data_IF_867929404477
#
_entry.id   IF_867929404477
#
_cell.length_a   1.000
_cell.length_b   1.000
_cell.length_c   1.000
_cell.angle_alpha   90.00
_cell.angle_beta   90.00
_cell.angle_gamma   90.00
#
_symmetry.space_group_name_H-M   'P 1'
#
loop_
_entity.id
_entity.type
_entity.pdbx_description
1 polymer ?
#
# COMPACT_ATOMS: atom_id res chain seq x y z
N UNK A 1 6.80 -11.81 13.17
CA UNK A 1 8.01 -11.55 13.34
C UNK A 1 8.72 -10.60 13.29
N UNK A 2 9.32 -10.02 14.02
CA UNK A 2 10.08 -8.66 14.27
C UNK A 2 11.18 -8.79 13.46
N UNK A 3 11.30 -8.07 12.24
CA UNK A 3 12.59 -8.80 11.49
C UNK A 3 13.78 -7.74 11.82
N UNK A 4 13.98 -6.88 12.69
CA UNK A 4 15.51 -6.11 12.99
C UNK A 4 15.85 -6.72 14.17
N UNK A 5 15.98 -8.15 13.78
CA UNK A 5 17.17 -9.53 14.77
C UNK A 5 18.12 -9.98 14.10
N UNK A 6 18.03 -9.46 12.64
CA UNK A 6 18.68 -10.29 11.43
C UNK A 6 20.15 -9.14 10.84
N UNK A 7 20.74 -8.34 11.58
CA UNK A 7 21.85 -7.77 11.51
C UNK A 7 23.29 -8.47 11.56
N UNK A 8 23.77 -8.93 10.93
CA UNK A 8 24.67 -10.08 11.24
C UNK A 8 26.38 -8.80 10.82
N UNK A 9 27.15 -9.29 12.08
CA UNK A 9 28.33 -8.19 12.14
C UNK A 9 29.21 -8.46 10.93
N UNK A 10 29.58 -7.28 10.14
CA UNK A 10 31.27 -7.82 8.97
C UNK A 10 32.39 -7.88 9.51
N UNK A 11 32.49 -9.70 9.49
CA UNK A 11 34.07 -9.86 9.26
C UNK A 11 34.40 -9.51 8.65
N UNK A 12 35.20 -8.53 8.30
CA UNK A 12 36.53 -8.53 7.94
C UNK A 12 37.64 -9.87 7.82
N UNK A 13 37.52 -10.19 6.50
CA UNK A 13 38.75 -11.22 5.59
C UNK A 13 39.35 -10.43 4.51
N UNK A 14 40.37 -10.05 4.61
CA UNK A 14 41.12 -10.01 2.96
C UNK A 14 41.17 -10.60 2.51
N UNK A 15 41.90 -10.64 0.58
CA UNK A 15 42.29 -11.92 0.58
C UNK A 15 42.55 -10.64 -1.07
N UNK A 16 44.12 -10.56 -1.31
CA UNK A 16 44.32 -10.11 -2.65
C UNK A 16 44.35 -11.32 -3.79
N UNK A 17 44.04 -11.30 -5.30
CA UNK A 17 44.83 -11.61 -6.21
C UNK A 17 44.68 -10.75 -7.24
N UNK A 18 45.84 -10.91 -8.22
CA UNK A 18 45.68 -10.02 -9.44
C UNK A 18 45.41 -10.77 -10.83
N UNK A 19 45.15 -10.38 -11.72
CA UNK A 19 44.84 -10.27 -13.35
C UNK A 19 44.80 -11.19 -14.34
N UNK A 20 44.35 -10.75 -15.46
CA UNK A 20 44.22 -11.04 -16.65
C UNK A 20 43.21 -12.21 -17.21
N UNK A 21 42.62 -11.86 -18.62
CA UNK A 21 41.67 -12.14 -19.56
C UNK A 21 41.49 -12.69 -20.67
N UNK A 22 40.48 -12.93 -21.28
CA UNK A 22 40.65 -13.14 -22.46
C UNK A 22 38.49 -13.10 -23.55
N UNK A 23 38.55 -13.04 -24.37
CA UNK A 23 37.50 -12.40 -25.15
C UNK A 23 37.01 -13.65 -25.73
N UNK A 24 35.71 -13.73 -25.75
CA UNK A 24 34.99 -14.60 -26.58
C UNK A 24 33.38 -15.13 -25.89
N UNK A 25 32.56 -14.75 -26.47
CA UNK A 25 31.14 -15.03 -26.06
C UNK A 25 30.54 -16.02 -27.17
N UNK A 26 29.37 -16.25 -26.97
CA UNK A 26 28.22 -16.58 -25.89
C UNK A 26 27.81 -17.44 -25.20
N UNK A 27 28.06 -17.23 -23.94
CA UNK A 27 27.36 -18.05 -22.68
C UNK A 27 26.61 -17.77 -22.56
N UNK A 28 25.53 -18.54 -22.75
CA UNK A 28 24.18 -18.44 -22.22
C UNK A 28 23.90 -17.86 -20.71
N UNK A 29 23.51 -16.61 -20.56
CA UNK A 29 23.02 -15.58 -19.30
C UNK A 29 23.02 -16.19 -17.51
N UNK A 30 24.20 -15.67 -16.89
CA UNK A 30 24.23 -16.27 -15.94
C UNK A 30 22.54 -17.15 -15.24
N UNK A 31 22.61 -18.43 -15.16
CA UNK A 31 21.75 -18.72 -13.78
C UNK A 31 22.08 -18.48 -12.75
N UNK A 32 20.97 -17.48 -12.64
CA UNK A 32 20.92 -16.68 -11.24
C UNK A 32 21.68 -17.35 -9.99
N UNK A 33 22.32 -16.64 -9.37
CA UNK A 33 22.62 -17.61 -8.12
C UNK A 33 21.81 -17.60 -7.04
N UNK A 34 22.12 -19.50 -6.59
CA UNK A 34 21.35 -19.72 -5.81
C UNK A 34 20.98 -18.67 -4.94
N UNK A 35 19.84 -17.99 -4.29
CA UNK A 35 18.66 -17.29 -3.43
C UNK A 35 19.29 -18.36 -2.02
N UNK A 36 20.41 -18.53 -1.60
CA UNK A 36 20.85 -19.49 -0.55
C UNK A 36 20.12 -19.11 0.98
N UNK A 37 19.04 -18.15 1.26
CA UNK A 37 18.79 -17.26 2.70
C UNK A 37 17.17 -17.07 2.35
N UNK A 38 16.39 -17.27 1.50
CA UNK A 38 14.84 -17.22 1.67
C UNK A 38 14.90 -18.28 3.09
N UNK A 39 14.46 -17.47 4.16
CA UNK A 39 13.95 -18.66 4.97
C UNK A 39 12.55 -19.19 4.54
N UNK A 40 12.39 -20.63 4.82
CA UNK A 40 11.38 -21.52 4.56
C UNK A 40 11.16 -21.51 2.87
N UNK A 41 11.74 -20.82 2.03
CA UNK A 41 12.17 -21.23 0.45
C UNK A 41 11.61 -23.08 0.33
N UNK A 42 10.59 -23.20 -0.71
CA UNK A 42 10.15 -24.46 -1.10
C UNK A 42 10.66 -24.70 -2.26
N UNK A 43 10.22 -23.84 -3.72
CA UNK A 43 10.84 -23.66 -5.24
C UNK A 43 11.03 -22.18 -5.24
N UNK A 44 11.93 -21.49 -6.38
CA UNK A 44 11.78 -20.68 -7.22
C UNK A 44 10.56 -20.84 -8.39
N UNK A 45 9.75 -20.09 -9.05
CA UNK A 45 8.73 -20.27 -9.94
C UNK A 45 9.31 -19.19 -10.87
N UNK A 46 9.68 -19.43 -12.36
CA UNK A 46 9.41 -18.37 -13.92
C UNK A 46 8.11 -18.98 -14.57
N UNK A 47 7.33 -18.33 -14.83
CA UNK A 47 6.09 -18.67 -15.64
C UNK A 47 5.77 -17.94 -16.94
N UNK A 48 5.75 -18.36 -17.83
CA UNK A 48 5.82 -17.46 -19.24
C UNK A 48 4.43 -16.40 -19.35
N UNK A 49 3.16 -16.88 -18.42
CA UNK A 49 2.55 -15.83 -18.03
C UNK A 49 2.43 -14.32 -17.59
N UNK A 50 3.58 -14.92 -16.36
CA UNK A 50 4.53 -13.65 -15.59
C UNK A 50 5.91 -13.07 -16.38
N UNK A 51 6.05 -13.12 -17.49
CA UNK A 51 7.34 -12.57 -18.07
C UNK A 51 7.88 -11.51 -17.06
N UNK A 52 9.22 -11.64 -16.98
CA UNK A 52 10.04 -10.82 -16.26
C UNK A 52 9.67 -10.75 -14.73
N UNK A 53 8.73 -11.15 -13.96
CA UNK A 53 8.46 -12.06 -12.59
C UNK A 53 9.15 -13.31 -12.74
N UNK A 54 9.65 -13.39 -11.24
CA UNK A 54 10.26 -14.37 -10.41
C UNK A 54 9.63 -14.86 -9.09
N UNK A 55 8.58 -15.98 -9.48
CA UNK A 55 7.89 -16.14 -7.49
C UNK A 55 8.87 -17.22 -6.98
N UNK A 56 9.16 -16.50 -5.46
CA UNK A 56 9.91 -17.64 -4.61
C UNK A 56 8.79 -17.93 -3.39
N UNK A 57 8.95 -19.27 -3.37
CA UNK A 57 7.52 -19.95 -2.81
C UNK A 57 7.76 -20.05 -1.50
N UNK A 58 7.65 -19.78 -0.61
CA UNK A 58 7.92 -19.90 1.05
C UNK A 58 6.79 -20.46 1.70
N UNK A 59 7.07 -21.09 2.85
CA UNK A 59 6.46 -21.44 4.12
C UNK A 59 6.43 -20.31 5.04
N UNK A 60 5.72 -19.43 5.27
CA UNK A 60 5.11 -18.58 6.39
C UNK A 60 5.35 -19.66 7.89
N UNK A 61 6.14 -19.42 9.16
CA UNK A 61 5.60 -19.65 10.34
C UNK A 61 4.53 -18.75 10.93
N UNK A 62 4.14 -17.61 10.13
CA UNK A 62 3.09 -16.49 11.15
C UNK A 62 2.67 -15.78 9.71
N UNK A 63 1.37 -15.23 9.63
CA UNK A 63 0.88 -14.59 8.71
C UNK A 63 0.60 -12.85 9.06
N UNK A 64 -0.04 -13.06 10.82
CA UNK A 64 -0.44 -12.24 11.11
C UNK A 64 1.22 -11.32 12.16
N UNK A 65 0.95 -9.91 10.96
CA UNK A 65 1.91 -9.41 11.92
C UNK A 65 1.40 -7.77 12.90
N UNK A 66 2.28 -7.54 13.87
CA UNK A 66 1.53 -6.74 14.89
C UNK A 66 2.61 -5.54 14.50
N UNK A 67 1.97 -4.10 14.65
CA UNK A 67 2.39 -2.84 14.38
C UNK A 67 2.45 -2.55 15.66
N UNK A 68 3.78 -2.33 15.71
CA UNK A 68 4.39 -1.36 17.26
C UNK A 68 3.22 -0.76 17.97
N UNK A 69 3.35 -0.54 19.12
CA UNK A 69 2.30 0.77 19.76
C UNK A 69 3.33 2.16 19.50
N UNK A 70 4.30 2.36 18.91
CA UNK A 70 4.80 3.25 18.55
C UNK A 70 4.11 4.33 17.41
N UNK A 71 3.70 3.55 16.83
CA UNK A 71 3.25 3.20 14.92
C UNK A 71 1.56 4.51 15.16
N UNK A 72 2.04 5.46 14.84
CA UNK A 72 1.03 6.08 14.33
C UNK A 72 -0.09 5.66 13.78
N UNK A 73 -0.06 4.26 12.73
CA UNK A 73 -1.51 3.86 12.03
C UNK A 73 -2.42 3.43 13.26
N UNK A 74 -3.64 3.61 12.22
CA UNK A 74 -5.20 3.13 13.03
C UNK A 74 -5.56 1.73 13.42
N UNK A 75 -4.25 1.13 12.91
CA UNK A 75 -4.54 -0.49 13.41
C UNK A 75 -3.60 -1.53 13.96
N UNK A 76 -3.40 -2.36 14.10
CA UNK A 76 -2.13 -2.96 15.35
C UNK A 76 -2.40 -3.95 15.05
N UNK A 77 -2.67 -4.97 13.62
CA UNK A 77 -2.35 -5.99 13.27
C UNK A 77 -2.58 -6.01 11.60
N UNK A 78 -1.31 -6.56 10.91
CA UNK A 78 -1.52 -6.76 9.45
C UNK A 78 -0.84 -8.05 8.88
N UNK A 79 -1.90 -8.49 7.80
CA UNK A 79 -0.93 -9.40 6.23
C UNK A 79 -0.99 -8.72 5.31
N UNK A 80 0.41 -9.29 5.09
CA UNK A 80 1.77 -9.10 4.10
C UNK A 80 1.45 -10.99 3.44
N UNK A 81 0.64 -11.41 2.67
CA UNK A 81 0.40 -12.80 1.71
C UNK A 81 1.77 -12.56 0.71
N UNK A 82 2.04 -11.19 0.12
CA UNK A 82 3.01 -11.19 -0.30
C UNK A 82 4.19 -10.47 -0.43
N UNK A 83 5.66 -10.46 -0.87
CA UNK A 83 6.28 -9.54 -0.52
C UNK A 83 7.33 -8.90 -1.92
N UNK A 84 6.96 -7.93 -1.60
CA UNK A 84 7.53 -7.10 -3.30
C UNK A 84 6.11 -6.82 -4.29
N UNK A 85 6.35 -5.79 -5.23
CA UNK A 85 5.19 -5.60 -6.08
C UNK A 85 5.18 -5.27 -7.34
N UNK A 86 4.41 -6.14 -7.98
CA UNK A 86 4.45 -5.97 -9.44
C UNK A 86 4.15 -4.45 -10.09
N UNK A 87 3.66 -3.89 -9.21
CA UNK A 87 2.81 -2.70 -9.38
C UNK A 87 4.05 -1.60 -9.76
N UNK A 88 5.32 -1.81 -9.32
CA UNK A 88 6.69 -1.17 -9.53
C UNK A 88 6.03 0.54 -9.22
N UNK A 89 5.26 0.77 -8.27
CA UNK A 89 5.20 2.26 -7.87
C UNK A 89 6.73 2.60 -7.74
N UNK A 90 7.10 4.46 -8.61
CA UNK A 90 8.70 4.54 -8.04
C UNK A 90 8.95 5.15 -7.27
N UNK A 91 7.63 5.33 -6.28
CA UNK A 91 7.61 5.99 -4.88
C UNK A 91 7.33 5.06 -3.60
N UNK A 92 7.18 3.35 -4.52
CA UNK A 92 6.87 2.90 -2.89
C UNK A 92 7.96 2.69 -1.90
N UNK A 93 6.96 3.26 -0.62
CA UNK A 93 8.06 3.22 0.77
C UNK A 93 8.65 1.91 0.81
N UNK A 94 7.45 0.62 0.50
CA UNK A 94 7.95 -1.01 0.74
C UNK A 94 9.09 -1.30 0.13
N UNK A 95 9.43 -0.53 -0.74
CA UNK A 95 10.94 -0.83 -1.59
C UNK A 95 12.08 -1.48 -0.64
N UNK A 96 12.63 -0.60 0.32
CA UNK A 96 13.42 -1.07 1.33
C UNK A 96 13.29 -2.23 1.80
N UNK A 97 12.23 -3.21 2.38
CA UNK A 97 12.05 -4.10 3.00
C UNK A 97 12.50 -5.18 1.71
N UNK A 98 12.83 -5.14 0.77
CA UNK A 98 14.04 -6.30 -0.20
C UNK A 98 15.35 -6.32 0.12
N UNK A 99 15.80 -5.44 0.77
CA UNK A 99 16.86 -5.12 1.28
C UNK A 99 17.26 -6.13 2.41
N UNK A 100 16.29 -6.51 3.37
CA UNK A 100 16.48 -7.69 3.82
C UNK A 100 16.51 -8.73 3.49
N UNK A 101 16.53 -9.16 2.39
CA UNK A 101 16.25 -10.35 2.03
C UNK A 101 17.61 -10.44 0.96
N UNK A 102 18.88 -9.87 1.29
CA UNK A 102 20.19 -9.78 0.06
C UNK A 102 19.20 -9.21 -1.28
N UNK A 103 18.53 -8.72 -1.78
CA UNK A 103 17.90 -8.16 -3.11
C UNK A 103 17.97 -6.63 -3.11
N UNK A 104 17.95 -5.74 -3.95
CA UNK A 104 18.13 -4.23 -4.24
C UNK A 104 16.48 -3.83 -3.93
N UNK A 105 16.28 -2.37 -3.59
CA UNK A 105 15.31 -1.95 -3.21
C UNK A 105 14.70 -1.11 -4.69
N UNK A 106 15.23 -1.45 -5.96
CA UNK A 106 14.72 -1.46 -7.15
C UNK A 106 14.17 -2.38 -8.26
N UNK A 107 14.66 -2.85 -9.49
CA UNK A 107 14.15 -3.73 -10.02
C UNK A 107 13.99 -5.30 -9.21
N UNK A 108 14.78 -5.73 -8.30
CA UNK A 108 14.36 -6.56 -7.39
C UNK A 108 13.25 -6.67 -6.76
N UNK A 109 12.75 -5.59 -6.11
CA UNK A 109 11.52 -5.64 -5.23
C UNK A 109 10.14 -5.59 -6.35
N UNK A 110 10.38 -4.61 -7.75
CA UNK A 110 9.61 -5.29 -8.72
C UNK A 110 9.33 -6.37 -9.13
N UNK A 111 10.13 -7.24 -9.46
CA UNK A 111 10.47 -8.79 -10.19
C UNK A 111 10.60 -9.85 -9.36
N UNK A 112 11.49 -9.66 -8.40
CA UNK A 112 11.29 -11.02 -7.12
C UNK A 112 10.44 -10.97 -6.07
N UNK A 113 9.44 -11.96 -6.37
CA UNK A 113 8.22 -11.38 -5.90
C UNK A 113 8.52 -12.75 -4.59
N UNK A 114 8.20 -12.36 -3.38
CA UNK A 114 8.22 -13.60 -2.07
C UNK A 114 6.47 -13.84 -1.91
N UNK A 115 6.40 -14.95 -2.06
CA UNK A 115 5.07 -15.52 -1.93
C UNK A 115 4.61 -16.69 -1.03
N UNK A 116 3.71 -16.33 0.38
CA UNK A 116 3.62 -17.25 1.21
C UNK A 116 2.40 -18.27 1.11
N UNK A 117 2.82 -19.29 0.30
CA UNK A 117 1.94 -20.33 0.24
C UNK A 117 1.28 -21.19 1.25
N UNK A 118 1.42 -21.35 1.99
CA UNK A 118 0.87 -21.80 3.26
C UNK A 118 -0.36 -20.81 4.02
N UNK A 119 0.11 -19.38 3.39
CA UNK A 119 -0.78 -18.26 4.36
C UNK A 119 -2.29 -18.60 5.09
N UNK A 120 -3.13 -19.22 4.25
CA UNK A 120 -4.42 -19.79 4.65
C UNK A 120 -4.40 -20.47 5.77
N UNK A 121 -3.70 -21.43 5.85
CA UNK A 121 -3.41 -22.48 6.74
C UNK A 121 -2.39 -22.07 8.17
N UNK A 122 -1.67 -21.17 8.13
CA UNK A 122 -1.28 -20.68 9.20
C UNK A 122 -2.20 -19.37 9.86
N UNK A 123 -2.90 -18.47 8.65
CA UNK A 123 -4.04 -18.17 9.27
C UNK A 123 -4.85 -18.07 10.03
N UNK A 124 -5.32 -19.23 9.66
CA UNK A 124 -6.37 -20.76 10.03
C UNK A 124 -5.99 -20.82 11.66
N UNK A 125 -4.72 -21.06 11.80
CA UNK A 125 -4.14 -21.69 13.11
C UNK A 125 -3.88 -20.47 14.04
N UNK A 126 -3.57 -19.41 13.42
CA UNK A 126 -3.52 -18.21 14.62
C UNK A 126 -4.79 -17.44 14.60
N UNK A 127 -6.06 -17.23 14.18
CA UNK A 127 -7.38 -16.53 14.73
C UNK A 127 -7.80 -17.73 15.23
N UNK A 128 -7.66 -18.82 15.03
CA UNK A 128 -8.50 -20.04 16.23
C UNK A 128 -8.06 -19.96 17.32
N UNK A 129 -6.62 -19.71 18.39
CA UNK A 129 -6.17 -19.49 19.38
C UNK A 129 -7.12 -18.49 20.58
N UNK A 130 -7.17 -19.11 21.41
CA UNK A 130 -8.03 -18.50 22.78
C UNK A 130 -7.78 -17.44 22.97
N UNK A 131 -5.84 -16.82 22.25
CA UNK A 131 -5.70 -15.49 22.49
C UNK A 131 -6.23 -14.62 22.12
N UNK A 132 -6.55 -14.76 20.71
CA UNK A 132 -6.94 -14.20 19.71
C UNK A 132 -8.01 -12.96 19.96
N UNK A 133 -7.52 -11.64 20.67
CA UNK A 133 -8.98 -11.00 20.68
C UNK A 133 -9.98 -10.38 19.32
N UNK A 134 -9.39 -10.95 18.27
CA UNK A 134 -10.17 -10.17 17.10
C UNK A 134 -10.01 -8.82 17.22
N UNK A 135 -8.82 -8.37 17.21
CA UNK A 135 -8.68 -6.64 16.64
C UNK A 135 -8.64 -6.50 15.07
N UNK A 136 -8.93 -5.67 14.81
CA UNK A 136 -8.80 -5.19 13.10
C UNK A 136 -7.53 -5.45 12.57
N UNK A 137 -7.50 -6.30 11.39
CA UNK A 137 -6.51 -6.95 10.54
C UNK A 137 -6.62 -6.03 9.25
N UNK A 138 -5.31 -4.95 8.82
CA UNK A 138 -5.07 -4.59 7.47
C UNK A 138 -4.12 -4.91 6.87
N UNK A 139 -5.16 -5.55 5.69
CA UNK A 139 -3.99 -5.81 4.26
C UNK A 139 -3.96 -4.45 3.20
N UNK A 140 -3.26 -4.67 2.54
CA UNK A 140 -2.39 -3.42 1.67
C UNK A 140 -1.30 -2.29 2.34
N UNK A 141 -1.28 -3.30 3.23
CA UNK A 141 -0.12 -1.90 4.16
C UNK A 141 1.53 -1.56 3.98
N UNK A 142 1.94 -2.90 2.97
CA UNK A 142 3.29 -3.21 2.77
C UNK A 142 3.56 -3.71 0.90
N UNK A 143 2.80 -4.42 1.04
CA UNK A 143 2.29 -4.86 -0.66
C UNK A 143 0.71 -4.90 -1.31
N UNK A 144 0.64 -5.22 -2.47
CA UNK A 144 -0.65 -5.39 -2.66
C UNK A 144 -1.18 -6.64 -2.99
N UNK A 145 -2.15 -6.91 -2.41
CA UNK A 145 -2.64 -7.93 -2.27
C UNK A 145 -3.60 -8.56 -3.82
N UNK A 146 -4.22 -7.21 -4.55
CA UNK A 146 -4.18 -7.74 -5.78
C UNK A 146 -3.73 -7.29 -6.54
N UNK A 147 -2.39 -7.80 -6.58
CA UNK A 147 -1.18 -7.66 -7.83
C UNK A 147 -1.32 -8.53 -8.45
N UNK A 148 -1.01 -8.46 -9.43
CA UNK A 148 -1.06 -9.54 -10.45
C UNK A 148 -0.68 -10.83 -9.85
N UNK A 149 0.11 -11.09 -9.01
CA UNK A 149 0.23 -12.66 -8.59
C UNK A 149 -1.17 -13.22 -8.06
N UNK A 150 -2.00 -12.22 -7.30
CA UNK A 150 -3.07 -13.15 -6.69
C UNK A 150 -4.03 -13.58 -7.89
N UNK A 151 -3.53 -13.67 -8.69
CA UNK A 151 -4.48 -13.99 -10.17
C UNK A 151 -3.96 -15.43 -10.37
N UNK A 152 -2.73 -15.83 -9.97
CA UNK A 152 -1.86 -17.24 -9.81
C UNK A 152 -2.43 -18.05 -8.57
N UNK A 153 -1.91 -17.32 -7.39
CA UNK A 153 -1.55 -17.94 -6.30
C UNK A 153 -3.15 -18.23 -5.72
N UNK A 154 -3.95 -16.83 -5.70
CA UNK A 154 -5.81 -16.91 -5.37
C UNK A 154 -5.47 -17.23 -3.53
N UNK A 155 -4.86 -16.54 -2.81
CA UNK A 155 -4.54 -16.65 -1.44
C UNK A 155 -5.64 -15.67 -0.74
N UNK A 156 -6.23 -14.64 -1.26
CA UNK A 156 -7.26 -13.40 -0.69
C UNK A 156 -8.56 -14.27 -0.77
N UNK A 157 -8.99 -14.98 -1.21
CA UNK A 157 -10.48 -15.84 -1.13
C UNK A 157 -9.99 -16.50 0.35
N UNK A 158 -9.18 -17.41 0.77
CA UNK A 158 -8.78 -18.21 1.77
C UNK A 158 -8.88 -17.06 2.96
N UNK A 159 -8.03 -15.89 2.72
CA UNK A 159 -7.78 -14.93 3.99
C UNK A 159 -8.98 -14.18 4.20
N UNK A 160 -9.84 -14.03 3.46
CA UNK A 160 -10.71 -13.12 3.62
C UNK A 160 -11.98 -14.33 4.54
N UNK A 161 -12.39 -15.42 3.92
CA UNK A 161 -12.83 -16.29 4.60
C UNK A 161 -12.50 -16.98 6.29
N UNK A 162 -10.96 -16.92 6.61
CA UNK A 162 -10.23 -17.13 8.35
C UNK A 162 -10.85 -15.92 8.98
N UNK A 163 -10.37 -14.45 8.34
CA UNK A 163 -10.85 -13.70 8.77
C UNK A 163 -12.52 -13.30 9.56
N UNK A 164 -13.57 -13.46 8.01
CA UNK A 164 -14.39 -13.89 8.39
C UNK A 164 -15.22 -14.60 9.37
N UNK A 165 -14.90 -15.93 9.26
CA UNK A 165 -15.35 -17.00 9.70
C UNK A 165 -14.74 -17.06 11.65
N UNK A 166 -13.43 -16.10 11.97
CA UNK A 166 -13.28 -16.22 12.98
C UNK A 166 -13.86 -14.87 13.37
N UNK A 167 -14.83 -14.55 13.11
CA UNK A 167 -15.25 -12.80 13.55
C UNK A 167 -14.13 -11.55 13.74
N UNK A 168 -13.25 -11.69 13.14
CA UNK A 168 -12.31 -10.62 12.79
C UNK A 168 -12.37 -9.51 11.70
N UNK A 169 -12.33 -8.21 12.46
CA UNK A 169 -12.69 -7.23 11.65
C UNK A 169 -11.29 -6.96 10.92
N UNK A 170 -11.55 -6.45 9.41
CA UNK A 170 -10.52 -5.82 8.73
C UNK A 170 -10.84 -5.16 7.27
N UNK A 171 -9.29 -4.63 6.75
CA UNK A 171 -9.59 -3.88 5.63
C UNK A 171 -8.45 -4.24 4.55
N UNK A 172 -8.85 -4.13 3.44
CA UNK A 172 -8.14 -4.05 2.40
C UNK A 172 -8.36 -2.81 1.48
N UNK A 173 -6.92 -2.16 1.62
CA UNK A 173 -6.43 -1.21 0.36
C UNK A 173 -5.62 -1.81 -0.85
N UNK A 174 -5.85 -1.76 -1.90
CA UNK A 174 -5.62 -2.37 -2.65
C UNK A 174 -5.17 -1.08 -4.21
N UNK A 175 -4.74 -1.13 -5.53
CA UNK A 175 -4.19 -0.44 -6.62
C UNK A 175 -4.99 -1.29 -7.23
N UNK A 176 -4.88 -3.00 -7.42
CA UNK A 176 -5.23 -3.94 -8.33
C UNK A 176 -6.85 -4.10 -8.14
N UNK A 177 -7.22 -4.10 -9.99
CA UNK A 177 -8.86 -4.48 -9.60
C UNK A 177 -9.28 -5.74 -10.36
N UNK A 178 -7.96 -7.16 -9.96
CA UNK A 178 -8.33 -8.21 -9.51
C UNK A 178 -9.72 -8.50 -8.20
N UNK A 179 -9.33 -7.62 -7.16
CA UNK A 179 -9.88 -7.61 -6.08
C UNK A 179 -11.66 -7.44 -6.73
N UNK A 180 -12.15 -6.98 -7.78
CA UNK A 180 -13.55 -7.51 -8.59
C UNK A 180 -13.63 -8.53 -8.43
N UNK A 181 -12.98 -10.30 -8.74
CA UNK A 181 -13.37 -11.14 -8.73
C UNK A 181 -13.80 -11.35 -6.91
N UNK A 182 -13.32 -10.71 -5.73
CA UNK A 182 -13.67 -11.40 -4.81
C UNK A 182 -14.84 -10.07 -3.96
N UNK A 183 -15.36 -9.87 -5.10
CA UNK A 183 -16.19 -8.68 -4.76
C UNK A 183 -17.59 -9.70 -3.65
N UNK A 184 -18.78 -10.74 -4.33
CA UNK A 184 -19.05 -11.34 -3.92
C UNK A 184 -19.02 -12.07 -2.42
N UNK A 185 -17.40 -12.31 -2.49
CA UNK A 185 -17.08 -12.91 -1.21
C UNK A 185 -16.92 -11.57 -0.39
N UNK A 186 -16.98 -10.46 -0.55
CA UNK A 186 -16.06 -9.78 0.99
C UNK A 186 -17.93 -9.22 0.79
N UNK A 187 -18.65 -8.95 -0.09
CA UNK A 187 -20.29 -8.65 0.20
C UNK A 187 -21.09 -9.81 1.18
N UNK A 188 -20.35 -10.55 1.24
CA UNK A 188 -21.58 -12.16 1.61
C UNK A 188 -20.45 -11.83 3.41
N UNK A 189 -19.24 -11.55 3.59
CA UNK A 189 -18.74 -11.79 4.45
C UNK A 189 -18.63 -10.16 5.09
N UNK A 190 -19.21 -9.19 5.15
CA UNK A 190 -19.58 -7.66 5.93
C UNK A 190 -21.11 -7.93 6.21
N UNK A 191 -21.52 -9.20 6.44
CA UNK A 191 -22.74 -9.37 7.32
C UNK A 191 -22.42 -9.74 8.78
N UNK A 192 -20.86 -10.45 8.24
CA UNK A 192 -20.67 -11.16 9.54
C UNK A 192 -19.80 -10.18 10.33
N UNK A 193 -18.90 -9.51 9.81
CA UNK A 193 -18.04 -8.75 10.23
C UNK A 193 -17.50 -7.57 9.70
N UNK A 194 -17.24 -6.10 10.33
CA UNK A 194 -16.57 -5.06 10.02
C UNK A 194 -15.59 -5.43 8.94
N UNK A 195 -15.64 -4.48 7.65
CA UNK A 195 -14.69 -4.52 6.24
C UNK A 195 -14.47 -2.95 5.72
N UNK A 196 -13.53 -2.74 6.03
CA UNK A 196 -13.00 -1.62 5.26
C UNK A 196 -12.48 -2.29 3.74
N UNK A 197 -12.88 -1.40 2.71
CA UNK A 197 -12.35 -1.12 1.40
C UNK A 197 -12.06 0.14 0.86
N UNK A 198 -10.80 -0.24 0.60
CA UNK A 198 -10.15 1.40 0.00
C UNK A 198 -9.59 0.71 -1.17
N UNK A 199 -9.59 2.21 -1.99
CA UNK A 199 -8.71 1.88 -3.43
C UNK A 199 -7.61 2.63 -3.32
N UNK A 200 -6.61 2.72 -4.04
CA UNK A 200 -5.78 3.52 -3.59
C UNK A 200 -5.74 4.33 -5.14
N UNK A 201 -5.98 5.70 -5.71
CA UNK A 201 -6.16 6.26 -6.70
C UNK A 201 -5.59 7.38 -6.35
N UNK A 202 -4.59 8.36 -6.89
CA UNK A 202 -3.93 9.26 -6.60
C UNK A 202 -4.13 10.74 -7.39
N UNK A 203 -3.47 10.12 -9.07
CA UNK A 203 -4.12 10.47 -9.83
C UNK A 203 -5.00 10.13 -11.43
N UNK A 204 -5.50 10.98 -11.81
CA UNK A 204 -6.49 10.57 -12.97
C UNK A 204 -5.75 10.71 -14.30
N UNK A 205 -4.59 11.24 -14.42
CA UNK A 205 -3.76 11.59 -15.65
C UNK A 205 -2.95 9.84 -16.33
N UNK A 206 -3.67 9.56 -17.38
CA UNK A 206 -3.01 8.16 -17.63
C UNK A 206 -1.68 8.23 -18.06
N UNK A 207 -1.39 9.22 -18.88
CA UNK A 207 0.08 9.14 -18.92
C UNK A 207 1.27 9.50 -17.38
N UNK A 208 0.74 10.38 -16.93
CA UNK A 208 1.79 10.27 -15.57
C UNK A 208 1.77 9.19 -14.66
N UNK A 209 0.47 8.46 -14.59
CA UNK A 209 -0.06 7.69 -13.85
C UNK A 209 0.76 6.01 -14.65
N UNK A 210 0.84 5.98 -16.15
CA UNK A 210 2.07 5.05 -16.64
C UNK A 210 3.55 5.23 -15.71
N UNK A 211 3.90 6.76 -16.26
CA UNK A 211 5.60 6.99 -16.05
C UNK A 211 5.68 6.70 -14.45
N UNK A 212 5.05 6.59 -13.60
CA UNK A 212 4.90 6.74 -11.73
C UNK A 212 4.39 5.28 -11.53
N UNK A 213 3.38 4.73 -11.98
CA UNK A 213 2.86 3.40 -11.36
C UNK A 213 2.72 2.55 -12.66
N UNK A 214 3.76 2.01 -13.37
CA UNK A 214 3.41 1.37 -13.95
C UNK A 214 2.94 0.40 -14.54
N UNK A 215 3.39 -0.63 -13.44
CA UNK A 215 2.48 -1.74 -13.64
C UNK A 215 0.99 -1.88 -12.94
N UNK A 216 0.48 -0.76 -12.58
CA UNK A 216 -0.91 -0.59 -11.81
C UNK A 216 -2.03 -0.82 -12.75
N UNK A 217 -3.27 -1.02 -12.61
CA UNK A 217 -4.56 -0.09 -13.74
C UNK A 217 -4.79 1.30 -13.32
N UNK A 218 -4.69 1.58 -15.07
CA UNK A 218 -5.12 2.61 -15.01
C UNK A 218 -6.74 3.38 -13.97
N UNK A 219 -6.34 4.77 -14.18
CA UNK A 219 -7.13 5.35 -13.49
C UNK A 219 -8.52 5.15 -13.96
N UNK A 220 -8.85 5.23 -14.82
CA UNK A 220 -10.19 4.91 -15.21
C UNK A 220 -10.76 3.49 -14.75
N UNK A 221 -9.86 2.52 -14.76
CA UNK A 221 -10.28 0.93 -14.20
C UNK A 221 -10.14 0.85 -12.74
N UNK A 222 -9.71 2.22 -12.15
CA UNK A 222 -9.58 2.07 -10.73
C UNK A 222 -10.73 3.28 -9.90
N UNK A 223 -11.65 3.57 -10.74
CA UNK A 223 -12.66 4.64 -11.18
C UNK A 223 -13.47 3.28 -10.83
N UNK A 224 -13.95 2.27 -12.24
CA UNK A 224 -15.03 1.47 -12.46
C UNK A 224 -14.60 0.77 -10.91
N UNK A 225 -13.98 0.27 -10.43
CA UNK A 225 -13.49 -0.88 -9.46
C UNK A 225 -14.58 0.05 -8.12
N UNK A 226 -14.19 1.44 -8.41
CA UNK A 226 -14.98 1.93 -6.76
C UNK A 226 -16.47 2.43 -7.11
N UNK A 227 -16.85 2.50 -8.39
CA UNK A 227 -18.42 2.22 -8.65
C UNK A 227 -19.06 0.87 -8.27
N UNK A 228 -18.28 0.11 -8.71
CA UNK A 228 -19.03 -1.63 -8.66
C UNK A 228 -18.45 -1.46 -7.31
N UNK A 229 -17.90 -1.06 -6.50
CA UNK A 229 -17.61 -1.59 -4.92
C UNK A 229 -19.02 -0.78 -4.54
N UNK A 230 -19.49 0.41 -4.89
CA UNK A 230 -20.24 1.01 -4.13
C UNK A 230 -21.62 0.48 -4.60
N UNK A 231 -21.77 0.06 -5.63
CA UNK A 231 -23.21 -0.30 -6.61
C UNK A 231 -23.29 -2.21 -5.91
N UNK A 232 -22.51 -2.19 -5.09
CA UNK A 232 -22.36 -3.63 -4.43
C UNK A 232 -23.24 -3.46 -3.03
N UNK A 233 -22.89 -2.22 -2.86
CA UNK A 233 -23.35 -1.65 -0.73
C UNK A 233 -22.10 -1.91 -0.34
N UNK A 234 -20.60 -1.88 -0.78
CA UNK A 234 -19.63 -2.14 -0.03
C UNK A 234 -19.00 -0.40 -0.10
N UNK A 235 -19.26 0.47 1.39
CA UNK A 235 -18.35 1.75 1.49
C UNK A 235 -17.31 2.16 0.79
N UNK A 236 -16.41 2.59 0.12
CA UNK A 236 -15.47 2.39 -0.92
C UNK A 236 -14.94 3.77 0.13
N UNK A 237 -13.70 3.36 0.81
CA UNK A 237 -13.44 4.67 0.88
C UNK A 237 -11.58 4.94 -0.59
N UNK A 238 -11.24 6.30 -0.43
CA UNK A 238 -10.07 6.30 -1.46
C UNK A 238 -8.75 6.72 -0.29
N UNK A 239 -7.64 5.76 -0.66
CA UNK A 239 -6.38 7.12 -0.77
C UNK A 239 -5.58 7.67 -1.71
N UNK A 240 -5.58 8.21 -1.79
CA UNK A 240 -5.16 9.49 -2.86
C UNK A 240 -3.51 10.35 -2.38
N UNK A 241 -2.75 8.88 -2.09
CA UNK A 241 -2.01 9.10 -1.43
C UNK A 241 -0.84 8.37 -2.43
N UNK A 242 0.19 8.97 -2.85
CA UNK A 242 1.21 10.12 -3.13
C UNK A 242 -0.05 11.35 -3.81
N UNK A 243 0.44 12.61 -3.18
CA UNK A 243 -0.06 13.86 -3.91
C UNK A 243 1.76 14.29 -4.29
N UNK A 244 1.97 13.83 -5.40
CA UNK A 244 3.08 14.57 -5.79
C UNK A 244 3.33 16.17 -6.31
N UNK A 245 4.00 16.95 -5.80
CA UNK A 245 4.31 18.17 -5.44
C UNK A 245 4.83 18.69 -6.97
N UNK A 246 4.34 19.65 -7.29
CA UNK A 246 4.24 20.41 -8.85
C UNK A 246 3.31 19.59 -10.01
N UNK A 247 3.29 18.21 -9.73
CA UNK A 247 2.80 17.10 -10.72
C UNK A 247 0.99 17.10 -10.64
N UNK A 248 0.69 17.08 -9.03
CA UNK A 248 -0.49 16.70 -9.07
C UNK A 248 -1.29 17.31 -7.90
N UNK A 249 -0.76 18.76 -7.55
CA UNK A 249 -0.85 19.38 -6.55
C UNK A 249 -1.94 20.69 -6.94
N UNK A 250 -1.86 20.97 -7.93
CA UNK A 250 -2.59 22.66 -8.91
C UNK A 250 -3.90 22.22 -8.64
N UNK A 251 -4.79 22.98 -8.92
CA UNK A 251 -6.08 23.68 -8.45
C UNK A 251 -6.48 22.37 -9.42
N UNK A 252 -6.84 22.41 -10.62
CA UNK A 252 -7.16 21.77 -11.75
C UNK A 252 -7.27 20.08 -11.30
N UNK A 253 -5.74 19.97 -10.99
CA UNK A 253 -5.42 18.34 -10.79
C UNK A 253 -6.12 18.16 -9.71
N UNK A 254 -6.35 18.39 -8.81
CA UNK A 254 -6.85 18.25 -7.31
C UNK A 254 -8.45 18.54 -7.80
N UNK A 255 -9.14 19.35 -8.30
CA UNK A 255 -10.58 19.23 -8.72
C UNK A 255 -10.69 18.11 -9.45
N UNK A 256 -10.21 17.57 -10.36
CA UNK A 256 -10.22 16.78 -11.30
C UNK A 256 -10.24 15.18 -11.06
N UNK A 257 -9.02 14.97 -9.66
CA UNK A 257 -9.26 13.79 -9.06
C UNK A 257 -10.50 13.78 -8.21
N UNK A 258 -10.52 14.79 -7.22
CA UNK A 258 -11.48 14.76 -6.23
C UNK A 258 -13.20 14.97 -6.88
N UNK A 259 -13.69 15.37 -7.89
CA UNK A 259 -14.56 15.31 -8.52
C UNK A 259 -14.69 14.00 -9.50
N UNK A 260 -13.76 13.21 -9.87
CA UNK A 260 -13.74 11.57 -10.90
C UNK A 260 -14.14 10.78 -9.77
N UNK A 261 -13.38 11.22 -8.13
CA UNK A 261 -13.57 9.91 -7.03
C UNK A 261 -15.17 10.13 -6.45
N UNK A 262 -15.37 11.29 -6.46
CA UNK A 262 -17.06 11.72 -6.15
C UNK A 262 -18.08 11.15 -6.79
N UNK A 263 -17.88 11.44 -8.58
CA UNK A 263 -18.68 10.62 -9.05
C UNK A 263 -18.40 9.33 -9.67
N UNK A 264 -17.39 8.32 -8.83
CA UNK A 264 -17.24 7.08 -8.76
C UNK A 264 -18.26 6.35 -7.58
N UNK A 265 -18.86 7.42 -6.84
CA UNK A 265 -19.35 6.97 -5.81
C UNK A 265 -18.36 6.73 -4.14
N UNK A 266 -17.20 7.30 -4.63
CA UNK A 266 -16.57 6.99 -3.30
C UNK A 266 -16.67 7.94 -1.51
N UNK A 267 -16.79 6.81 -0.49
CA UNK A 267 -17.37 7.63 0.51
C UNK A 267 -16.53 7.99 1.02
N UNK A 268 -15.43 8.32 0.47
CA UNK A 268 -14.33 8.98 1.78
C UNK A 268 -12.90 9.19 1.24
N UNK A 269 -12.48 10.22 1.33
CA UNK A 269 -11.20 10.43 0.40
C UNK A 269 -10.01 10.64 1.39
N UNK A 270 -8.47 10.08 2.06
CA UNK A 270 -7.48 10.29 2.99
C UNK A 270 -6.59 10.85 1.50
N UNK A 271 -5.90 12.30 1.38
CA UNK A 271 -4.80 12.35 0.49
C UNK A 271 -3.47 12.84 1.53
N UNK A 272 -2.49 12.95 0.85
CA UNK A 272 -1.45 13.14 1.47
C UNK A 272 0.08 13.38 0.90
N UNK A 273 0.65 14.08 1.00
CA UNK A 273 1.87 14.44 0.41
C UNK A 273 2.85 13.16 0.00
N UNK A 274 3.47 12.88 -0.84
CA UNK A 274 4.58 12.20 -1.17
C UNK A 274 5.25 11.84 -0.17
N UNK A 275 5.43 10.84 0.24
CA UNK A 275 6.53 10.24 1.62
C UNK A 275 7.84 9.33 0.98
N UNK A 276 9.35 9.81 1.04
CA UNK A 276 10.13 9.54 0.95
C UNK A 276 11.13 8.97 1.57
N UNK A 277 10.79 7.97 1.54
CA UNK A 277 11.54 6.56 2.79
C UNK A 277 12.38 6.16 1.65
N UNK A 278 14.07 5.94 2.88
CA UNK A 278 15.21 5.30 2.41
C UNK A 278 15.03 3.97 1.26
N UNK A 279 15.29 3.90 0.30
CA UNK A 279 15.03 3.13 -0.65
C UNK A 279 13.81 3.28 -1.43
N UNK A 280 13.51 4.36 -1.19
CA UNK A 280 12.14 4.84 -2.20
C UNK A 280 12.70 6.23 -2.52
N UNK A 281 12.85 6.59 -1.75
CA UNK A 281 13.60 8.54 -1.96
C UNK A 281 14.78 8.26 -3.73
N UNK A 282 15.87 7.43 -3.10
CA UNK A 282 17.03 7.32 -4.35
C UNK A 282 16.22 7.08 -5.58
N UNK A 283 15.15 6.18 -5.84
CA UNK A 283 14.60 5.89 -6.68
C UNK A 283 13.46 6.97 -7.42
N UNK A 284 12.73 7.64 -6.53
CA UNK A 284 12.06 9.00 -6.98
C UNK A 284 12.76 9.55 -7.53
N UNK A 285 14.52 9.99 -6.95
CA UNK A 285 14.96 11.18 -7.20
C UNK A 285 15.71 10.86 -8.95
N UNK A 286 15.79 9.17 -9.31
CA UNK A 286 16.40 9.14 -10.59
C UNK A 286 15.36 9.61 -11.29
N UNK A 287 14.53 8.80 -11.12
CA UNK A 287 13.32 8.93 -11.75
C UNK A 287 12.61 10.43 -12.50
N UNK A 288 12.80 11.02 -10.93
CA UNK A 288 12.36 12.95 -11.62
C UNK A 288 13.78 13.16 -12.34
N UNK A 289 15.10 13.15 -11.94
CA UNK A 289 16.11 13.44 -12.93
C UNK A 289 15.57 13.02 -14.23
N UNK A 290 15.41 11.46 -14.79
CA UNK A 290 15.28 11.68 -16.06
C UNK A 290 13.96 12.21 -16.76
N UNK A 291 12.82 12.24 -16.02
CA UNK A 291 12.11 12.80 -16.56
C UNK A 291 11.42 14.20 -16.21
N UNK A 292 11.73 15.02 -15.06
CA UNK A 292 11.67 16.36 -14.70
C UNK A 292 12.85 16.74 -13.92
N UNK A 293 13.84 16.80 -14.82
CA UNK A 293 14.94 17.42 -14.08
C UNK A 293 14.81 18.62 -13.87
N UNK A 294 13.88 19.90 -14.27
CA UNK A 294 13.67 21.27 -13.30
C UNK A 294 13.13 21.09 -12.21
N UNK A 295 12.75 20.07 -11.85
CA UNK A 295 11.45 19.82 -10.37
C UNK A 295 13.25 19.29 -9.38
N UNK A 296 13.87 18.61 -10.08
CA UNK A 296 15.19 18.25 -8.55
C UNK A 296 15.24 19.31 -7.64
N UNK A 297 15.78 20.20 -8.18
CA UNK A 297 16.22 20.54 -7.20
C UNK A 297 15.20 21.76 -6.03
N UNK A 298 14.00 21.30 -6.72
CA UNK A 298 12.83 22.10 -6.20
C UNK A 298 12.49 20.98 -4.88
N UNK A 299 12.12 19.61 -4.73
CA UNK A 299 12.10 18.72 -4.37
C UNK A 299 13.21 18.50 -3.47
N UNK A 300 14.33 18.38 -3.51
CA UNK A 300 15.52 18.40 -2.57
C UNK A 300 15.45 19.62 -1.52
N UNK A 301 14.80 20.41 -1.91
CA UNK A 301 14.42 21.84 -0.67
C UNK A 301 13.65 21.09 0.12
N UNK A 302 12.06 20.80 -1.14
CA UNK A 302 11.25 20.37 -0.01
C UNK A 302 11.47 18.99 0.90
N UNK A 303 12.26 18.11 0.16
CA UNK A 303 12.26 17.04 1.19
C UNK A 303 13.88 17.18 1.73
N UNK A 304 14.23 18.48 2.32
CA UNK A 304 15.97 18.55 2.65
C UNK A 304 15.98 17.83 4.18
N UNK A 305 14.72 18.31 4.85
CA UNK A 305 14.65 17.43 6.22
C UNK A 305 14.13 16.54 6.39
N UNK A 306 14.45 15.26 5.57
CA UNK A 306 14.13 13.46 5.46
C UNK A 306 13.16 13.05 4.69
N UNK A 307 12.17 12.62 5.32
CA UNK A 307 11.13 11.27 4.55
C UNK A 307 10.00 12.43 4.29
N UNK A 308 9.56 13.69 5.39
CA UNK A 308 8.60 14.15 4.87
C UNK A 308 8.71 15.39 3.85
N UNK A 309 7.89 16.09 3.37
CA UNK A 309 7.92 17.25 2.55
C UNK A 309 7.82 18.66 3.99
N UNK A 310 8.28 19.62 3.49
CA UNK A 310 8.30 20.66 4.31
C UNK A 310 6.91 20.58 5.17
N UNK A 311 6.94 21.54 6.68
CA UNK A 311 5.77 21.65 7.61
C UNK A 311 4.74 22.75 6.55
N UNK A 312 5.27 23.49 5.92
CA UNK A 312 4.95 24.78 5.24
C UNK A 312 3.87 24.00 3.73
N UNK A 313 4.64 23.28 3.31
CA UNK A 313 3.69 22.24 2.01
C UNK A 313 2.96 21.42 2.61
N UNK A 314 2.96 20.82 3.86
CA UNK A 314 1.92 19.92 4.14
C UNK A 314 0.79 20.45 4.76
N UNK A 315 0.87 21.97 5.35
CA UNK A 315 0.19 22.86 6.33
C UNK A 315 -0.91 23.12 4.99
N UNK A 316 0.13 23.67 3.72
CA UNK A 316 -0.78 24.79 2.31
C UNK A 316 -1.79 23.20 2.01
N UNK A 317 -0.94 22.16 1.23
CA UNK A 317 -1.72 21.05 1.31
C UNK A 317 -2.50 20.29 2.00
N UNK A 318 -2.52 20.22 3.34
CA UNK A 318 -4.02 19.95 4.35
C UNK A 318 -5.17 21.23 3.50
N UNK A 319 -5.10 22.33 3.69
CA UNK A 319 -5.73 23.63 3.30
C UNK A 319 -6.54 22.72 1.94
N UNK A 320 -5.97 22.61 0.99
CA UNK A 320 -6.67 22.56 -0.34
C UNK A 320 -7.14 21.17 -0.55
N UNK A 321 -6.48 19.94 0.34
CA UNK A 321 -7.37 18.95 0.38
C UNK A 321 -8.17 19.20 1.06
N UNK A 322 -8.75 19.18 2.22
CA UNK A 322 -9.91 20.56 2.85
C UNK A 322 -11.00 20.82 1.88
N UNK A 323 -10.53 21.63 1.64
CA UNK A 323 -11.70 22.47 0.07
C UNK A 323 -11.59 21.29 -0.85
N UNK A 324 -11.38 20.99 -1.12
CA UNK A 324 -11.40 20.08 -2.79
C UNK A 324 -12.66 18.68 -1.96
N UNK A 325 -12.45 18.29 -0.86
CA UNK A 325 -12.69 17.08 -0.31
C UNK A 325 -14.52 17.35 0.21
N UNK A 326 -14.54 18.96 0.62
CA UNK A 326 -15.65 19.58 0.72
C UNK A 326 -16.70 20.02 -0.83
N UNK A 327 -15.79 20.35 -1.69
CA UNK A 327 -16.62 20.92 -2.91
C UNK A 327 -17.06 19.25 -3.11
N UNK A 328 -16.64 18.18 -3.01
CA UNK A 328 -16.92 18.00 -3.82
C UNK A 328 -17.64 15.91 -2.96
N UNK A 329 -18.19 16.47 -1.79
CA UNK A 329 -19.31 15.92 -0.93
C UNK A 329 -18.39 14.58 -0.33
N UNK A 330 -17.00 14.75 -0.26
CA UNK A 330 -16.45 13.67 -0.03
C UNK A 330 -16.02 13.40 1.65
N UNK A 331 -16.42 12.37 2.64
CA UNK A 331 -15.95 12.17 3.81
C UNK A 331 -14.88 12.17 3.67
N UNK A 332 -14.32 12.09 4.99
CA UNK A 332 -13.23 11.39 5.80
C UNK A 332 -13.15 10.27 5.66
N UNK A 333 -11.89 9.11 4.67
CA UNK A 333 -11.88 7.95 4.83
C UNK A 333 -11.68 7.33 6.34
N UNK A 334 -11.48 7.65 7.59
CA UNK A 334 -11.52 7.39 8.78
C UNK A 334 -11.69 6.48 9.10
N UNK A 335 -13.33 6.68 8.19
CA UNK A 335 -13.76 5.03 8.28
C UNK A 335 -13.53 3.89 7.80
N UNK A 336 -12.32 3.57 6.69
CA UNK A 336 -11.54 2.50 6.67
C UNK A 336 -11.10 1.65 7.40
N UNK A 337 -10.69 2.46 8.94
CA UNK A 337 -10.14 1.74 9.67
C UNK A 337 -10.24 1.07 11.21
N UNK A 338 -11.85 1.53 11.00
CA UNK A 338 -12.32 2.07 12.44
C UNK A 338 -13.19 0.44 12.80
N UNK A 339 -13.21 -0.12 14.10
CA UNK A 339 -13.78 -0.89 14.43
C UNK A 339 -15.13 -0.27 14.77
N UNK A 340 -15.86 0.39 14.49
CA UNK A 340 -17.04 0.79 15.46
C UNK A 340 -18.48 0.93 14.42
N UNK A 341 -19.65 -0.32 14.67
CA UNK A 341 -20.65 -0.03 13.84
C UNK A 341 -21.35 1.36 13.89
N UNK A 342 -22.24 1.63 12.68
CA UNK A 342 -22.79 2.98 13.12
C UNK A 342 -24.12 3.13 14.06
N UNK A 343 -24.10 3.44 15.08
CA UNK A 343 -25.09 3.67 15.69
C UNK A 343 -26.36 4.55 15.25
N UNK A 344 -27.29 3.88 14.89
CA UNK A 344 -28.23 5.12 14.09
C UNK A 344 -28.76 6.28 14.97
N UNK A 345 -27.96 7.27 14.71
CA UNK A 345 -28.73 8.92 14.76
C UNK A 345 -30.59 9.05 14.58
N UNK A 346 -31.30 8.36 15.40
CA UNK A 346 -32.67 8.36 14.82
C UNK A 346 -32.91 10.16 15.53
N UNK A 347 -34.04 10.41 14.39
CA UNK A 347 -34.63 11.83 14.69
C UNK A 347 -34.91 12.15 16.13
N UNK A 348 -34.61 13.33 16.80
CA UNK A 348 -35.12 13.71 18.36
C UNK A 348 -35.29 15.05 18.09
N UNK A 349 -36.33 15.70 17.98
CA UNK A 349 -36.53 17.27 18.07
C UNK A 349 -36.12 17.98 19.31
N UNK A 350 -35.58 18.78 19.81
CA UNK A 350 -35.82 19.85 20.99
C UNK A 350 -34.97 19.93 21.56
N UNK A 351 -33.97 20.88 21.79
CA UNK A 351 -34.16 21.91 22.84
C UNK A 351 -32.92 22.94 22.75
N UNK A 352 -33.04 23.99 22.58
CA UNK A 352 -32.04 25.28 22.51
C UNK A 352 -30.94 25.37 23.99
N UNK A 353 -29.64 25.60 23.90
CA UNK A 353 -28.70 26.21 24.66
C UNK A 353 -27.16 26.05 23.78
N UNK A 354 -27.31 27.63 23.71
CA UNK A 354 -25.45 27.50 22.74
C UNK A 354 -24.41 27.88 24.24
N UNK A 355 -23.53 27.26 24.25
CA UNK A 355 -22.80 28.52 24.70
C UNK A 355 -21.48 28.53 23.54
N UNK A 356 -20.62 29.50 23.19
CA UNK A 356 -19.67 30.11 22.84
C UNK A 356 -18.39 29.37 22.16
N UNK A 357 -17.89 30.18 21.83
CA UNK A 357 -16.45 29.71 20.82
C UNK A 357 -15.79 28.87 21.53
N UNK A 358 -15.03 28.20 20.82
CA UNK A 358 -14.16 27.05 21.20
C UNK A 358 -13.52 26.74 19.44
N UNK A 359 -12.05 27.00 19.58
CA UNK A 359 -11.47 27.19 18.94
C UNK A 359 -11.17 26.22 17.80
N UNK A 360 -10.96 26.76 16.16
CA UNK A 360 -10.78 25.47 15.28
C UNK A 360 -9.77 24.36 15.64
N UNK A 361 -10.55 23.13 15.83
CA UNK A 361 -9.67 21.52 16.06
C UNK A 361 -8.86 21.52 14.86
N UNK A 362 -7.83 21.61 14.38
CA UNK A 362 -6.76 21.11 13.41
C UNK A 362 -6.31 19.66 13.60
N UNK A 363 -7.55 18.82 13.20
CA UNK A 363 -7.43 17.30 13.57
C UNK A 363 -5.74 17.08 12.50
N UNK A 364 -5.13 16.92 13.37
CA UNK A 364 -3.48 16.94 12.68
C UNK A 364 -3.32 15.12 12.92
N UNK A 365 -4.36 14.08 12.51
CA UNK A 365 -4.51 12.67 12.58
C UNK A 365 -3.91 11.91 11.28
N UNK A 366 -4.06 13.00 10.65
CA UNK A 366 -4.23 12.62 8.53
C UNK A 366 -2.20 12.76 8.74
N UNK A 367 -1.41 12.82 9.28
CA UNK A 367 -0.09 13.49 8.71
C UNK A 367 1.19 12.29 8.50
N UNK A 368 0.68 11.49 9.69
CA UNK A 368 1.85 10.44 10.44
C UNK A 368 1.12 8.67 9.77
N UNK A 369 0.26 8.97 9.30
CA UNK A 369 0.09 7.27 8.62
C UNK A 369 0.93 6.48 7.97
N UNK A 370 1.97 6.57 8.07
CA UNK A 370 3.47 6.25 7.28
C UNK A 370 4.56 5.73 7.82
#
# INVERSE_FOLDING_TARGET
MRWEGQTIAAETAAADTTDQGDVGAPSTGPVAAPLLRLAGLQRTVRTPEFAGITFHEVHAKSLLNHVPATSAMPFSWTINPYRGCSHACVYCFARKTHTYLDLDAGPDFDSQLVVKVNAVEVLRAEVRRRSWSRPHVALGTNTDPYQRAEGRYRLLPGIIGELAGSGTPFSILTKGTLLARDLPLLTAASRDVPIGVGISLAMVDPQLQRRVEPGTPTPAARLDLIRRLVDAGLPCGVMAMPILPWLTDTDEALDGLFGALGAAGATGVTAGALHLRPGAREWWFSWLAAEHPHLVGRYRRLYGGGTYASKDYTTWLAGRLRYFRRRHGLGSSARFFRDEPESAAVAGTGDSRRPQDAGASSDPAQQTLF
#
